data_IF_262642750816
#
_entry.id   IF_262642750816
#
_cell.length_a   1.000
_cell.length_b   1.000
_cell.length_c   1.000
_cell.angle_alpha   90.00
_cell.angle_beta   90.00
_cell.angle_gamma   90.00
#
_symmetry.space_group_name_H-M   'P 1'
#
loop_
_entity.id
_entity.type
_entity.pdbx_description
1 polymer ?
#
# COMPACT_ATOMS: atom_id res chain seq x y z
N UNK A 1 -36.79 14.95 -10.04
CA UNK A 1 -35.99 13.91 -9.93
C UNK A 1 -33.92 14.51 -9.33
N UNK A 2 -34.72 14.41 -7.94
CA UNK A 2 -33.72 14.96 -6.85
C UNK A 2 -33.07 13.86 -5.58
N UNK A 3 -34.29 13.19 -5.53
CA UNK A 3 -34.12 12.28 -4.67
C UNK A 3 -33.00 10.77 -4.20
N UNK A 4 -32.47 10.75 -5.19
CA UNK A 4 -30.86 9.87 -5.24
C UNK A 4 -30.03 9.91 -4.83
N UNK A 5 -29.54 11.33 -4.72
CA UNK A 5 -28.37 11.52 -4.44
C UNK A 5 -28.26 11.52 -2.64
N UNK A 6 -29.19 11.82 -1.91
CA UNK A 6 -29.23 11.58 -0.34
C UNK A 6 -28.36 10.35 0.40
N UNK A 7 -28.73 9.05 -0.69
CA UNK A 7 -28.72 7.67 0.12
C UNK A 7 -27.36 7.23 0.21
N UNK A 8 -26.36 7.42 -0.73
CA UNK A 8 -25.19 7.45 -0.71
C UNK A 8 -23.66 7.85 -0.51
N UNK A 9 -24.37 9.08 0.86
CA UNK A 9 -23.57 9.78 1.42
C UNK A 9 -23.60 8.77 3.15
N UNK A 10 -24.48 8.06 3.31
CA UNK A 10 -24.83 7.71 4.81
C UNK A 10 -24.73 6.34 4.52
N UNK A 11 -24.14 5.68 3.40
CA UNK A 11 -23.55 4.23 3.64
C UNK A 11 -22.18 4.62 3.96
N UNK A 12 -21.23 5.50 3.35
CA UNK A 12 -19.86 6.05 3.63
C UNK A 12 -20.18 6.13 5.12
N UNK A 13 -20.54 6.61 5.79
CA UNK A 13 -21.06 6.69 7.76
C UNK A 13 -20.62 5.58 8.16
N UNK A 14 -21.22 4.70 7.87
CA UNK A 14 -21.53 3.42 8.23
C UNK A 14 -21.36 2.16 8.61
N UNK A 15 -19.95 2.02 7.63
CA UNK A 15 -18.79 1.12 7.49
C UNK A 15 -18.05 1.32 8.35
N UNK A 16 -17.50 2.63 8.50
CA UNK A 16 -16.35 2.84 9.43
C UNK A 16 -16.75 2.70 11.29
N UNK A 17 -17.89 3.25 11.46
CA UNK A 17 -18.57 3.03 12.78
C UNK A 17 -18.61 1.77 13.33
N UNK A 18 -19.10 0.63 12.18
CA UNK A 18 -19.63 -0.60 12.52
C UNK A 18 -18.18 -1.48 12.66
N UNK A 19 -17.07 -0.95 11.73
CA UNK A 19 -15.42 -1.72 11.97
C UNK A 19 -15.16 -1.59 13.50
N UNK A 20 -15.14 -0.05 14.32
CA UNK A 20 -15.09 0.25 15.35
C UNK A 20 -15.27 -0.21 16.34
N UNK A 21 -16.79 -1.05 15.98
CA UNK A 21 -17.25 -1.69 17.64
C UNK A 21 -16.85 -3.05 17.03
N UNK A 22 -16.73 -3.56 16.48
CA UNK A 22 -16.23 -4.88 16.17
C UNK A 22 -15.12 -4.96 16.26
N UNK A 23 -14.12 -3.83 16.66
CA UNK A 23 -12.33 -3.93 17.05
C UNK A 23 -12.43 -5.04 18.16
N UNK A 24 -11.40 -5.77 17.81
CA UNK A 24 -11.04 -6.24 19.34
C UNK A 24 -9.26 -5.94 19.38
N UNK A 25 -9.21 -5.14 20.67
CA UNK A 25 -7.96 -4.47 21.46
C UNK A 25 -6.78 -5.37 21.69
N UNK A 26 -5.64 -5.08 21.28
CA UNK A 26 -4.41 -5.66 21.52
C UNK A 26 -3.42 -5.08 22.01
N UNK A 27 -2.10 -5.73 22.15
CA UNK A 27 -0.97 -5.01 22.60
C UNK A 27 -0.12 -4.29 21.53
N UNK A 28 -0.45 -2.77 22.57
CA UNK A 28 0.35 -2.04 21.59
C UNK A 28 -0.80 -0.74 21.70
N UNK A 29 -1.74 -1.10 21.54
CA UNK A 29 -2.84 0.11 21.26
C UNK A 29 -3.18 1.35 22.29
N UNK A 30 -3.19 2.13 22.34
CA UNK A 30 -3.30 3.21 22.81
C UNK A 30 -4.62 3.52 23.04
N UNK A 31 -5.56 3.25 24.65
CA UNK A 31 -6.83 3.61 24.48
C UNK A 31 -6.79 5.13 25.57
N UNK A 32 -7.92 6.05 25.46
CA UNK A 32 -8.36 6.63 26.13
C UNK A 32 -8.96 6.33 27.21
N UNK A 33 -9.21 6.12 28.48
CA UNK A 33 -10.02 6.23 29.55
C UNK A 33 -10.83 7.12 30.22
N UNK A 34 -11.72 7.63 29.89
CA UNK A 34 -12.19 8.62 30.95
C UNK A 34 -13.33 8.09 32.09
N UNK A 35 -12.84 8.66 33.32
CA UNK A 35 -13.29 7.92 34.47
C UNK A 35 -14.85 9.24 34.84
N UNK A 36 -15.83 9.33 34.95
CA UNK A 36 -16.32 10.64 35.12
C UNK A 36 -16.44 11.00 36.38
N UNK A 37 -15.97 12.34 37.37
CA UNK A 37 -15.83 12.88 38.45
C UNK A 37 -14.19 12.20 38.71
N UNK A 38 -13.29 11.95 38.08
CA UNK A 38 -12.22 11.58 38.35
C UNK A 38 -11.18 11.54 37.87
N UNK A 39 -10.70 12.88 37.82
CA UNK A 39 -9.99 12.97 36.68
C UNK A 39 -8.30 12.56 36.80
N UNK A 40 -8.14 11.94 38.28
CA UNK A 40 -7.01 11.31 38.55
C UNK A 40 -6.89 10.29 38.16
N UNK A 41 -8.24 9.60 36.93
CA UNK A 41 -8.22 8.22 36.94
C UNK A 41 -8.51 8.08 35.36
N UNK A 42 -8.13 9.24 34.73
CA UNK A 42 -8.79 9.59 33.63
C UNK A 42 -7.48 10.16 32.59
N UNK A 43 -7.27 9.13 31.74
CA UNK A 43 -6.06 9.32 31.26
C UNK A 43 -5.80 8.58 29.46
N UNK A 44 -4.56 8.59 29.11
CA UNK A 44 -4.08 7.94 27.89
C UNK A 44 -3.58 6.83 28.54
N UNK A 45 -3.82 5.15 28.15
CA UNK A 45 -3.34 4.65 28.56
C UNK A 45 -2.70 3.02 27.48
N UNK A 46 -1.85 2.80 27.05
CA UNK A 46 -1.33 1.50 26.17
C UNK A 46 -1.43 0.32 26.89
N UNK A 47 -1.82 -0.52 25.91
CA UNK A 47 -2.03 -2.10 26.33
C UNK A 47 -0.57 -2.74 26.36
N UNK A 48 -0.47 -3.38 27.46
CA UNK A 48 0.98 -3.96 27.47
C UNK A 48 1.08 -4.96 26.65
N UNK A 49 2.22 -5.59 26.43
CA UNK A 49 2.69 -6.92 26.23
C UNK A 49 1.92 -8.20 26.41
N UNK A 50 1.64 -8.10 27.48
CA UNK A 50 0.76 -9.46 28.48
C UNK A 50 -0.79 -8.81 28.30
N UNK A 51 -1.49 -8.14 27.53
CA UNK A 51 -2.49 -7.82 27.13
C UNK A 51 -3.55 -7.14 27.82
N UNK A 52 -2.38 -6.03 28.86
CA UNK A 52 -3.41 -5.60 30.19
C UNK A 52 -3.28 -4.21 30.08
N UNK A 53 -4.12 -3.09 30.25
CA UNK A 53 -4.41 -1.91 30.65
C UNK A 53 -4.26 -1.53 31.97
N UNK A 54 -2.93 -0.78 32.31
CA UNK A 54 -2.75 -0.12 33.36
C UNK A 54 -3.68 1.20 33.44
N UNK A 55 -5.37 1.35 34.03
CA UNK A 55 -6.16 2.60 34.46
C UNK A 55 -5.21 3.09 35.90
N UNK A 56 -4.89 4.74 35.51
CA UNK A 56 -4.25 5.47 36.61
C UNK A 56 -5.17 5.24 37.73
N UNK A 57 -4.09 5.59 39.02
CA UNK A 57 -4.82 4.47 39.98
C UNK A 57 -5.65 3.48 40.56
N UNK A 58 -5.42 2.66 40.03
CA UNK A 58 -6.26 1.79 39.79
C UNK A 58 -5.21 0.14 39.58
N UNK A 59 -6.14 -0.87 39.63
CA UNK A 59 -4.88 -2.21 39.08
C UNK A 59 -4.95 -2.24 37.73
N UNK A 60 -4.27 -3.28 36.85
CA UNK A 60 -4.41 -3.64 35.57
C UNK A 60 -5.21 -4.39 35.21
N UNK A 61 -6.10 -4.12 34.15
CA UNK A 61 -7.30 -4.50 33.34
C UNK A 61 -6.83 -5.65 31.98
N UNK A 62 -7.35 -6.81 31.99
CA UNK A 62 -6.83 -7.85 30.63
C UNK A 62 -7.90 -7.07 29.59
N UNK A 63 -7.56 -6.63 28.49
CA UNK A 63 -8.31 -6.05 27.52
C UNK A 63 -8.21 -6.82 26.20
N UNK A 64 -6.97 -7.38 26.10
CA UNK A 64 -7.07 -8.23 24.86
C UNK A 64 -7.79 -8.98 24.33
N UNK A 65 -8.30 -9.13 23.18
CA UNK A 65 -9.78 -9.55 22.42
C UNK A 65 -10.85 -9.17 22.87
N UNK A 66 -10.69 -8.10 23.50
CA UNK A 66 -11.86 -7.09 23.99
C UNK A 66 -12.14 -6.84 22.77
N UNK A 67 -13.75 -6.24 22.28
CA UNK A 67 -14.59 -4.87 22.05
C UNK A 67 -13.92 -3.36 23.02
N UNK A 68 -14.37 -2.71 22.82
CA UNK A 68 -14.43 -1.34 22.80
C UNK A 68 -15.15 -1.49 23.82
N UNK A 69 -16.79 -2.59 24.19
CA UNK A 69 -17.13 -2.38 24.94
C UNK A 69 -17.45 -3.15 26.26
N UNK A 70 -17.06 -4.19 25.89
CA UNK A 70 -16.36 -5.39 26.87
C UNK A 70 -15.10 -4.66 27.57
N UNK A 71 -14.33 -3.87 27.25
CA UNK A 71 -13.25 -3.83 28.17
C UNK A 71 -13.44 -2.12 29.27
N UNK A 72 -14.93 -1.68 28.07
CA UNK A 72 -15.75 -0.99 29.09
C UNK A 72 -15.93 -1.33 30.22
N UNK A 73 -16.41 -2.81 30.10
CA UNK A 73 -17.25 -3.06 31.19
C UNK A 73 -16.40 -3.86 32.22
N UNK A 74 -15.41 -4.45 31.83
CA UNK A 74 -14.08 -4.75 32.76
C UNK A 74 -13.46 -4.08 33.27
N UNK A 75 -13.21 -2.72 32.72
CA UNK A 75 -12.91 -1.51 34.08
C UNK A 75 -13.33 -1.10 34.70
N UNK A 76 -14.95 -1.19 34.35
CA UNK A 76 -16.32 -0.79 34.91
C UNK A 76 -15.74 -1.49 36.34
N UNK A 77 -16.24 -3.00 36.17
CA UNK A 77 -16.34 -3.76 37.23
C UNK A 77 -15.13 -3.85 38.18
N UNK A 78 -13.79 -3.81 37.17
CA UNK A 78 -12.22 -3.60 38.41
C UNK A 78 -12.29 -1.95 39.44
N UNK A 79 -13.12 -0.52 38.67
CA UNK A 79 -13.20 -0.07 39.31
C UNK A 79 -13.89 0.08 40.84
N UNK A 80 -15.63 -0.79 40.41
CA UNK A 80 -16.59 -1.06 41.13
C UNK A 80 -15.54 -1.85 42.15
N UNK A 81 -14.89 -3.04 42.10
CA UNK A 81 -14.07 -3.57 43.25
C UNK A 81 -12.88 -2.86 43.98
N UNK A 82 -13.63 -1.87 44.84
CA UNK A 82 -12.92 -1.51 46.06
C UNK A 82 -12.39 0.16 45.70
N UNK A 83 -12.63 0.63 44.56
CA UNK A 83 -11.87 2.09 44.31
C UNK A 83 -13.24 3.31 43.96
N UNK A 84 -14.10 2.63 43.58
CA UNK A 84 -15.21 3.57 43.51
C UNK A 84 -16.77 3.35 43.58
N UNK A 85 -17.89 3.91 44.08
CA UNK A 85 -18.90 3.36 44.05
C UNK A 85 -19.87 3.58 42.74
N UNK A 86 -20.06 2.76 41.82
CA UNK A 86 -20.96 2.89 40.54
C UNK A 86 -20.17 4.11 39.61
N UNK A 87 -18.87 3.63 39.17
CA UNK A 87 -18.18 4.34 38.39
C UNK A 87 -19.01 4.11 37.02
N UNK A 88 -18.32 5.15 36.50
CA UNK A 88 -18.89 5.74 34.72
C UNK A 88 -17.51 5.88 34.13
N UNK A 89 -17.71 4.81 33.15
CA UNK A 89 -16.83 4.46 32.27
C UNK A 89 -16.80 4.99 31.06
N UNK A 90 -15.69 5.73 30.08
CA UNK A 90 -15.70 5.99 28.40
C UNK A 90 -14.28 5.38 28.16
N UNK A 91 -14.92 4.80 27.01
CA UNK A 91 -13.19 4.04 26.61
C UNK A 91 -13.30 4.25 25.22
N UNK A 92 -12.61 5.30 24.49
CA UNK A 92 -11.93 5.31 23.20
C UNK A 92 -10.78 4.78 22.72
N UNK A 93 -10.31 4.43 21.30
CA UNK A 93 -9.26 4.00 21.01
C UNK A 93 -8.70 5.15 20.56
N UNK A 94 -6.81 5.52 20.42
CA UNK A 94 -6.18 6.62 20.28
C UNK A 94 -5.45 6.21 18.80
N UNK A 95 -4.86 5.05 19.21
CA UNK A 95 -4.04 4.05 18.46
C UNK A 95 -4.03 3.10 18.07
N UNK A 96 -4.38 2.39 16.65
CA UNK A 96 -4.30 1.35 16.15
C UNK A 96 -2.99 0.53 16.04
N UNK A 97 -2.45 0.11 17.46
CA UNK A 97 -1.02 -0.18 17.16
C UNK A 97 -0.97 -1.65 17.08
N UNK A 98 -1.90 -2.75 17.37
CA UNK A 98 -2.11 -4.18 17.03
C UNK A 98 -2.23 -4.59 16.22
N UNK A 99 -3.06 -4.19 15.30
CA UNK A 99 -3.46 -4.49 13.97
C UNK A 99 -2.43 -3.60 13.10
N UNK A 100 -1.43 -4.24 12.14
CA UNK A 100 -0.49 -3.93 11.22
C UNK A 100 -0.19 -4.49 10.05
N UNK A 101 -0.09 -4.04 9.07
CA UNK A 101 0.77 -4.68 7.85
C UNK A 101 1.72 -4.11 7.30
N UNK A 102 2.49 -4.48 6.56
CA UNK A 102 3.87 -4.25 5.72
C UNK A 102 3.68 -4.22 4.46
N UNK A 103 4.41 -2.63 4.13
CA UNK A 103 3.84 -1.94 2.73
C UNK A 103 5.66 -1.67 1.99
N UNK A 104 5.70 -2.42 1.21
CA UNK A 104 7.03 -2.65 0.33
C UNK A 104 6.91 -2.38 -0.79
N UNK A 105 8.00 -2.57 -1.86
CA UNK A 105 8.68 -2.57 -3.06
C UNK A 105 8.24 -0.79 -3.49
N UNK A 106 7.23 -0.68 -4.77
CA UNK A 106 7.42 0.41 -5.52
C UNK A 106 6.48 1.67 -5.10
N UNK A 107 5.81 1.67 -3.82
CA UNK A 107 5.54 3.15 -3.16
C UNK A 107 6.33 4.00 -2.16
N UNK A 108 5.95 5.44 -2.06
CA UNK A 108 6.69 6.54 -1.94
C UNK A 108 7.36 5.96 -0.64
N UNK A 109 6.65 5.30 0.42
CA UNK A 109 6.97 5.20 1.84
C UNK A 109 6.46 3.84 2.02
N UNK A 110 7.43 3.00 2.36
CA UNK A 110 7.62 1.60 2.54
C UNK A 110 7.61 1.49 4.15
N UNK A 111 6.83 1.05 4.55
CA UNK A 111 7.05 1.14 6.34
C UNK A 111 5.97 -0.04 6.59
N UNK A 112 5.00 -0.27 7.96
CA UNK A 112 4.19 -0.72 8.42
C UNK A 112 3.52 0.13 9.15
N UNK A 113 1.77 -0.19 8.40
CA UNK A 113 0.42 0.88 8.77
C UNK A 113 -0.30 0.31 9.66
N UNK A 114 -0.34 0.95 10.09
CA UNK A 114 -1.86 0.40 11.81
C UNK A 114 -3.30 0.39 10.60
N UNK A 115 -3.84 -0.46 10.88
CA UNK A 115 -5.45 -0.74 10.23
C UNK A 115 -6.07 0.00 11.38
N UNK A 116 -7.12 0.86 10.40
CA UNK A 116 -7.87 1.78 11.68
C UNK A 116 -9.65 0.57 11.76
N UNK A 117 -9.75 0.88 12.81
CA UNK A 117 -10.75 -0.42 13.35
C UNK A 117 -10.50 -1.49 12.93
N UNK A 118 -9.19 -2.27 12.45
CA UNK A 118 -8.65 -3.32 12.42
C UNK A 118 -8.75 -3.73 10.67
N UNK A 119 -9.14 -3.05 10.00
CA UNK A 119 -9.29 -3.29 8.51
C UNK A 119 -9.26 -1.97 8.14
N UNK A 120 -8.63 -2.13 6.77
CA UNK A 120 -8.32 -1.12 5.49
C UNK A 120 -8.15 -1.63 4.49
N UNK A 121 -8.59 -0.60 3.34
CA UNK A 121 -8.60 -1.30 1.89
C UNK A 121 -7.04 -0.82 1.45
N UNK A 122 -6.55 -1.64 0.26
CA UNK A 122 -5.82 -1.82 -0.29
C UNK A 122 -5.22 -0.63 -1.08
N UNK A 123 -6.58 0.37 -1.48
CA UNK A 123 -6.48 1.60 -1.69
C UNK A 123 -6.11 2.65 -0.69
N UNK A 124 -6.98 2.80 0.72
CA UNK A 124 -6.31 3.57 1.48
C UNK A 124 -4.95 3.48 1.69
N UNK A 125 -4.59 2.28 2.26
CA UNK A 125 -3.19 1.85 3.06
C UNK A 125 -2.35 2.56 1.68
N UNK A 126 -2.41 2.17 0.27
CA UNK A 126 -1.36 2.63 -0.98
C UNK A 126 -0.91 4.40 -0.63
N UNK A 127 -2.69 5.17 -0.33
CA UNK A 127 -2.77 6.51 0.06
C UNK A 127 -1.89 7.21 0.73
N UNK A 128 -2.30 6.28 2.06
CA UNK A 128 -0.95 6.61 3.53
C UNK A 128 -0.11 6.08 2.84
N UNK A 129 0.26 5.42 2.09
CA UNK A 129 2.17 4.65 1.52
C UNK A 129 2.95 6.35 0.73
N UNK A 130 1.57 7.53 0.67
CA UNK A 130 1.59 8.20 -0.15
C UNK A 130 2.12 8.22 -1.61
N UNK A 131 0.81 7.10 -2.25
CA UNK A 131 1.13 6.22 -3.47
C UNK A 131 2.10 5.65 -4.21
N UNK A 132 1.77 5.47 -5.38
CA UNK A 132 3.09 4.19 -6.23
C UNK A 132 3.62 5.41 -6.87
N UNK A 133 5.10 4.43 -6.46
CA UNK A 133 6.37 5.32 -7.04
C UNK A 133 5.71 4.97 -8.70
N UNK A 134 6.90 6.12 -9.23
CA UNK A 134 6.77 6.13 -10.64
C UNK A 134 8.33 5.81 -11.58
N UNK A 135 8.14 4.56 -12.46
CA UNK A 135 7.39 3.70 -12.34
C UNK A 135 6.82 3.05 -11.61
N UNK A 136 5.82 2.38 -11.78
CA UNK A 136 5.10 1.21 -10.36
C UNK A 136 4.28 0.23 -11.46
N UNK A 137 4.46 -1.11 -11.07
CA UNK A 137 3.78 -2.09 -11.52
C UNK A 137 2.55 -1.94 -11.62
N UNK A 138 1.96 -2.70 -12.67
CA UNK A 138 0.88 -2.88 -12.96
C UNK A 138 -0.12 -3.14 -11.89
N UNK A 139 0.34 -4.25 -11.09
CA UNK A 139 -0.06 -4.97 -10.10
C UNK A 139 0.49 -5.00 -8.90
N UNK A 140 -0.18 -5.59 -7.71
CA UNK A 140 0.24 -5.66 -6.35
C UNK A 140 0.24 -6.70 -5.65
N UNK A 141 0.80 -7.56 -5.01
CA UNK A 141 0.51 -9.15 -4.20
C UNK A 141 0.18 -8.73 -3.15
N UNK A 142 -1.00 -8.67 -2.59
CA UNK A 142 -0.78 -9.53 -0.75
C UNK A 142 -0.69 -10.69 -0.14
N UNK A 143 0.37 -10.84 0.82
CA UNK A 143 0.81 -12.00 0.87
C UNK A 143 0.06 -12.14 2.60
N UNK A 144 -0.98 -12.80 2.33
CA UNK A 144 -0.93 -13.39 3.37
C UNK A 144 -1.05 -14.68 3.92
N UNK A 145 -0.81 -15.09 5.27
CA UNK A 145 -0.84 -16.11 6.13
C UNK A 145 -1.20 -16.15 7.11
N UNK A 146 -2.35 -17.75 6.12
CA UNK A 146 -3.39 -18.33 6.87
C UNK A 146 -2.96 -20.13 7.04
N UNK A 147 -3.28 -20.35 8.48
CA UNK A 147 -2.84 -21.06 9.24
C UNK A 147 -1.39 -21.73 8.75
N UNK A 148 -0.35 -20.38 8.39
CA UNK A 148 0.93 -21.17 8.44
C UNK A 148 0.77 -21.10 7.15
N UNK A 149 0.30 -21.38 5.67
CA UNK A 149 0.41 -21.56 4.52
C UNK A 149 0.46 -20.28 3.95
N UNK A 150 1.12 -19.35 3.48
CA UNK A 150 0.81 -17.70 2.70
C UNK A 150 0.66 -18.24 1.38
N UNK A 151 -0.65 -17.27 0.94
CA UNK A 151 -1.06 -17.21 -0.12
C UNK A 151 -0.53 -15.65 -0.09
N UNK A 152 -0.66 -15.80 -1.82
CA UNK A 152 -0.29 -14.48 -2.41
C UNK A 152 -1.59 -14.02 -3.11
N UNK A 153 -2.15 -13.16 -3.39
CA UNK A 153 -3.77 -12.47 -3.29
C UNK A 153 -3.04 -11.21 -4.54
N UNK A 154 -3.32 -11.46 -5.61
CA UNK A 154 -2.80 -10.16 -6.69
C UNK A 154 -3.75 -9.66 -7.23
N UNK A 155 -3.39 -8.22 -7.02
CA UNK A 155 -4.39 -7.50 -7.18
C UNK A 155 -3.97 -6.03 -8.89
N UNK A 156 -4.85 -6.04 -9.54
CA UNK A 156 -4.68 -5.33 -10.83
C UNK A 156 -4.71 -3.45 -10.34
N UNK A 157 -3.83 -3.14 -10.34
CA UNK A 157 -3.50 -1.77 -9.80
C UNK A 157 -3.72 -0.77 -10.89
N UNK A 158 -4.37 -1.26 -12.13
CA UNK A 158 -5.00 -0.29 -13.06
C UNK A 158 -6.81 -0.35 -12.91
N UNK A 159 -6.94 -1.88 -12.74
CA UNK A 159 -8.43 -1.43 -12.37
C UNK A 159 -8.59 -1.10 -11.02
N UNK A 160 -7.49 -0.96 -9.82
CA UNK A 160 -8.01 -0.75 -8.93
C UNK A 160 -7.79 0.99 -9.06
N UNK A 161 -7.25 1.77 -9.71
CA UNK A 161 -7.27 2.79 -10.53
C UNK A 161 -8.53 3.53 -11.26
N UNK A 162 -9.15 2.86 -12.17
CA UNK A 162 -10.50 3.18 -12.45
C UNK A 162 -11.41 2.99 -12.07
N UNK A 163 -11.18 2.85 -9.85
CA UNK A 163 -12.63 2.62 -8.82
C UNK A 163 -13.61 0.85 -9.06
N UNK A 164 -12.77 0.33 -9.73
CA UNK A 164 -13.38 -1.46 -9.58
C UNK A 164 -13.33 -1.65 -8.54
N UNK A 165 -14.45 -1.55 -7.53
CA UNK A 165 -14.42 -2.61 -6.36
C UNK A 165 -14.00 -4.15 -5.85
N UNK A 166 -13.81 -4.30 -6.86
CA UNK A 166 -13.41 -5.67 -6.50
C UNK A 166 -11.75 -5.88 -6.15
N UNK A 167 -11.60 -4.88 -7.08
CA UNK A 167 -9.97 -4.85 -6.99
C UNK A 167 -9.39 -4.52 -5.68
N UNK A 168 -10.22 -3.49 -4.91
CA UNK A 168 -10.13 -2.41 -4.13
C UNK A 168 -10.36 -3.68 -2.72
N UNK A 169 -8.91 -4.82 -2.83
CA UNK A 169 -9.27 -5.93 -1.50
C UNK A 169 -8.99 -5.29 -0.03
N UNK A 170 -9.70 -6.02 0.53
CA UNK A 170 -9.78 -5.57 2.06
C UNK A 170 -8.49 -6.37 2.92
N UNK A 171 -7.78 -5.39 3.59
CA UNK A 171 -6.11 -5.83 4.19
C UNK A 171 -6.72 -6.37 5.80
N UNK A 172 -6.26 -7.71 5.80
CA UNK A 172 -5.93 -8.03 7.49
C UNK A 172 -5.24 -7.81 7.98
N UNK A 173 -4.89 -7.90 9.76
CA UNK A 173 -3.52 -8.03 10.68
C UNK A 173 -2.96 -8.56 10.18
N UNK A 174 -1.36 -8.60 10.14
CA UNK A 174 -0.34 -9.45 9.38
C UNK A 174 -0.22 -9.63 8.17
N UNK A 175 -1.07 -9.31 7.08
CA UNK A 175 -0.50 -8.71 5.85
C UNK A 175 0.60 -8.12 5.27
N UNK A 176 1.04 -8.50 4.53
CA UNK A 176 2.24 -8.13 3.77
C UNK A 176 1.84 -7.52 2.17
N UNK A 177 1.73 -6.12 2.16
CA UNK A 177 1.40 -5.96 0.54
C UNK A 177 2.37 -4.83 -0.19
N UNK A 178 2.86 -6.05 -1.01
CA UNK A 178 3.97 -6.14 -2.16
C UNK A 178 3.56 -5.44 -3.37
N UNK A 179 4.58 -3.93 -3.47
CA UNK A 179 4.04 -3.45 -5.03
C UNK A 179 5.68 -4.01 -5.62
N UNK A 180 5.19 -4.91 -6.31
CA UNK A 180 6.82 -4.98 -7.10
C UNK A 180 7.43 -3.75 -8.24
N UNK A 181 8.67 -3.52 -8.28
CA UNK A 181 9.41 -2.44 -9.02
C UNK A 181 9.22 -2.78 -10.95
N UNK A 182 8.56 -1.95 -10.95
CA UNK A 182 9.15 -2.12 -12.87
C UNK A 182 9.99 -2.06 -12.99
N UNK A 183 10.47 -3.45 -13.47
CA UNK A 183 11.64 -3.20 -14.20
C UNK A 183 12.00 -2.69 -15.55
N UNK A 184 13.42 -1.61 -16.13
CA UNK A 184 13.53 -0.83 -16.76
C UNK A 184 14.16 -1.00 -18.18
N UNK A 185 14.08 -0.54 -18.94
CA UNK A 185 15.03 -0.60 -19.99
C UNK A 185 15.47 1.32 -20.20
N UNK A 186 16.92 1.23 -20.32
CA UNK A 186 17.57 2.41 -20.39
C UNK A 186 18.12 2.39 -21.71
N UNK A 187 17.14 4.37 -22.20
CA UNK A 187 17.17 4.70 -23.83
C UNK A 187 18.28 5.89 -23.33
N UNK A 188 19.38 5.50 -24.46
CA UNK A 188 20.36 6.74 -24.23
C UNK A 188 20.84 7.23 -25.73
N UNK A 189 21.72 8.50 -25.82
CA UNK A 189 22.05 8.70 -27.10
C UNK A 189 21.38 9.85 -27.56
N UNK A 190 20.77 9.77 -28.99
CA UNK A 190 20.07 10.63 -29.88
C UNK A 190 18.88 10.47 -29.72
N UNK A 191 18.06 10.31 -28.51
CA UNK A 191 16.62 10.61 -28.47
C UNK A 191 16.12 11.73 -27.31
N UNK A 192 14.83 12.29 -27.87
CA UNK A 192 14.55 13.37 -27.46
C UNK A 192 14.34 13.29 -25.42
N UNK A 193 14.00 12.17 -25.08
CA UNK A 193 13.96 12.10 -23.10
C UNK A 193 14.66 10.54 -22.84
N UNK A 194 16.08 10.96 -23.15
CA UNK A 194 17.02 9.87 -22.55
C UNK A 194 16.94 9.75 -20.77
N UNK A 195 16.66 8.02 -20.70
CA UNK A 195 16.63 7.84 -19.27
C UNK A 195 15.80 6.65 -19.08
N UNK A 196 15.07 5.99 -18.12
CA UNK A 196 14.79 4.78 -17.94
C UNK A 196 13.32 4.53 -18.05
N UNK A 197 13.10 3.97 -19.08
CA UNK A 197 11.74 3.63 -19.88
C UNK A 197 10.80 2.37 -18.89
N UNK A 198 9.96 2.45 -18.89
CA UNK A 198 9.06 0.79 -17.87
C UNK A 198 9.05 -0.09 -18.66
N UNK A 199 9.43 -1.37 -18.52
CA UNK A 199 9.37 -2.80 -18.62
C UNK A 199 7.99 -3.25 -19.12
N UNK A 200 7.71 -3.42 -20.33
CA UNK A 200 6.48 -4.43 -19.83
C UNK A 200 6.56 -5.66 -20.44
N UNK A 201 5.84 -6.56 -20.31
CA UNK A 201 5.93 -8.04 -21.48
C UNK A 201 5.72 -8.19 -22.89
N UNK A 202 6.64 -8.27 -23.78
CA UNK A 202 6.71 -8.27 -25.29
C UNK A 202 6.93 -6.48 -25.71
N UNK A 203 7.77 -5.95 -24.98
CA UNK A 203 8.54 -4.45 -25.40
C UNK A 203 9.19 -4.78 -26.22
N UNK A 204 9.07 -3.74 -27.28
CA UNK A 204 9.75 -3.62 -28.57
C UNK A 204 10.92 -2.29 -28.13
N UNK A 205 12.12 -2.72 -29.33
CA UNK A 205 12.98 -1.96 -29.74
C UNK A 205 11.88 -0.22 -29.51
N UNK A 206 10.86 -0.37 -30.70
CA UNK A 206 10.35 0.48 -31.85
C UNK A 206 9.48 1.38 -30.57
N UNK A 207 9.24 0.16 -28.96
CA UNK A 207 8.29 1.01 -28.48
C UNK A 207 9.00 1.49 -27.34
N UNK A 208 10.28 1.37 -26.78
CA UNK A 208 10.74 2.23 -26.21
C UNK A 208 11.67 3.18 -26.90
N UNK A 209 12.11 3.11 -27.69
CA UNK A 209 12.44 4.63 -28.97
C UNK A 209 11.10 5.38 -28.82
N UNK A 210 10.38 4.91 -28.83
CA UNK A 210 8.92 6.12 -28.98
C UNK A 210 8.73 6.50 -27.45
N UNK A 211 8.33 5.94 -26.55
CA UNK A 211 8.42 5.93 -25.07
C UNK A 211 9.57 7.43 -24.75
N UNK A 212 11.11 7.04 -24.93
CA UNK A 212 11.94 7.57 -25.17
C UNK A 212 11.71 9.29 -25.98
N UNK A 213 10.83 9.46 -26.36
CA UNK A 213 10.26 10.82 -27.09
C UNK A 213 10.46 10.36 -28.61
N UNK A 214 10.90 9.24 -29.17
CA UNK A 214 11.59 8.94 -30.72
C UNK A 214 12.86 9.82 -30.92
N UNK A 215 13.85 9.26 -31.82
CA UNK A 215 15.02 9.69 -32.51
C UNK A 215 14.60 11.11 -32.39
N UNK A 216 16.01 11.90 -32.49
CA UNK A 216 16.60 12.81 -32.67
C UNK A 216 16.74 13.15 -34.42
N UNK A 217 16.97 13.99 -34.91
CA UNK A 217 17.05 14.57 -36.12
C UNK A 217 18.60 14.20 -36.53
N UNK A 218 19.49 14.14 -35.45
CA UNK A 218 20.74 14.27 -35.66
C UNK A 218 21.12 12.48 -35.15
N UNK A 219 20.67 11.97 -34.95
CA UNK A 219 20.20 10.13 -34.76
C UNK A 219 20.60 9.22 -35.96
N UNK A 220 21.48 8.40 -35.61
CA UNK A 220 22.18 7.54 -36.57
C UNK A 220 21.45 6.04 -36.33
N UNK A 221 20.21 6.27 -36.96
CA UNK A 221 19.43 5.25 -37.23
C UNK A 221 19.42 3.53 -37.41
N UNK A 222 20.78 3.48 -38.22
CA UNK A 222 21.34 2.14 -38.73
C UNK A 222 22.31 1.62 -37.91
N UNK A 223 22.68 2.44 -36.58
CA UNK A 223 23.52 1.99 -35.95
C UNK A 223 23.39 1.82 -34.26
N UNK A 224 21.95 1.59 -33.89
CA UNK A 224 21.45 1.33 -32.62
C UNK A 224 21.83 0.14 -31.87
N UNK A 225 22.34 -0.06 -30.65
CA UNK A 225 22.73 -0.60 -30.00
C UNK A 225 21.94 -0.90 -28.97
N UNK A 226 22.42 -2.66 -28.58
CA UNK A 226 20.98 -2.80 -27.23
C UNK A 226 22.61 -3.68 -26.39
N UNK A 227 22.63 -2.95 -25.21
CA UNK A 227 23.72 -3.91 -24.60
C UNK A 227 22.96 -4.72 -23.64
N UNK A 228 22.95 -6.27 -23.72
CA UNK A 228 22.23 -7.12 -22.72
C UNK A 228 22.50 -7.79 -21.87
N UNK A 229 23.16 -8.10 -20.91
CA UNK A 229 24.02 -9.18 -20.00
C UNK A 229 25.72 -8.71 -20.23
N UNK A 230 26.04 -7.58 -20.95
CA UNK A 230 27.14 -6.78 -21.56
C UNK A 230 27.40 -7.57 -22.96
N UNK A 231 26.31 -8.60 -23.19
CA UNK A 231 26.72 -8.71 -25.14
C UNK A 231 25.88 -7.19 -25.47
N UNK A 232 26.21 -6.52 -27.08
CA UNK A 232 26.22 -5.65 -27.94
C UNK A 232 25.69 -6.45 -29.27
N UNK A 233 24.36 -6.17 -29.04
CA UNK A 233 23.70 -6.54 -30.07
C UNK A 233 23.27 -5.23 -31.22
N UNK A 234 23.99 -5.02 -32.31
CA UNK A 234 24.15 -4.18 -33.51
C UNK A 234 22.28 -4.04 -33.85
N UNK A 235 21.48 -2.90 -34.20
CA UNK A 235 20.41 -3.32 -35.03
C UNK A 235 20.25 -1.73 -35.64
N UNK A 236 19.81 -2.42 -37.09
CA UNK A 236 19.51 -1.36 -38.03
C UNK A 236 17.65 -0.60 -37.93
N UNK A 237 17.98 0.05 -37.10
CA UNK A 237 16.65 0.66 -36.85
C UNK A 237 15.92 1.11 -37.60
N UNK A 238 16.34 1.81 -38.93
CA UNK A 238 15.66 2.39 -39.79
C UNK A 238 15.01 0.84 -41.04
N UNK A 239 15.62 -0.18 -41.15
CA UNK A 239 15.08 -1.14 -41.58
C UNK A 239 13.82 -1.85 -40.24
N UNK A 240 13.77 -1.76 -39.41
CA UNK A 240 12.53 -2.24 -38.79
C UNK A 240 11.76 -1.41 -38.60
N UNK A 241 11.67 -0.04 -38.92
CA UNK A 241 10.79 1.02 -38.99
C UNK A 241 10.11 0.85 -40.35
N UNK A 242 11.02 0.74 -41.18
CA UNK A 242 10.30 0.49 -42.74
C UNK A 242 9.78 -0.84 -43.03
N UNK A 243 9.73 -1.80 -41.84
CA UNK A 243 9.27 -3.10 -41.53
C UNK A 243 9.92 -4.04 -42.50
N UNK A 244 11.08 -4.09 -42.74
CA UNK A 244 12.39 -4.90 -43.65
C UNK A 244 12.74 -5.98 -42.55
N UNK A 245 12.93 -5.50 -41.43
CA UNK A 245 13.24 -6.00 -40.47
C UNK A 245 12.59 -6.17 -39.19
N UNK A 246 12.33 -7.35 -38.84
CA UNK A 246 12.12 -7.80 -36.77
C UNK A 246 12.04 -6.81 -36.25
N UNK A 247 10.94 -6.43 -35.65
CA UNK A 247 11.32 -5.74 -34.30
C UNK A 247 11.76 -6.45 -33.14
N UNK A 248 12.71 -5.52 -32.59
CA UNK A 248 13.48 -6.53 -31.43
C UNK A 248 12.96 -6.73 -30.26
N UNK A 249 12.44 -7.78 -29.75
CA UNK A 249 12.02 -7.66 -28.16
C UNK A 249 12.97 -7.66 -27.29
N UNK A 250 12.78 -6.54 -26.33
CA UNK A 250 13.44 -5.82 -25.19
C UNK A 250 13.47 -7.20 -23.93
N UNK A 251 13.93 -7.32 -23.21
CA UNK A 251 14.58 -7.73 -21.56
C UNK A 251 14.83 -6.78 -20.90
N UNK A 252 14.29 -6.74 -19.77
CA UNK A 252 14.83 -6.02 -18.29
C UNK A 252 15.90 -5.35 -18.12
N UNK A 253 15.96 -4.54 -18.19
CA UNK A 253 17.48 -3.95 -17.89
C UNK A 253 18.06 -4.20 -19.55
N UNK A 254 18.14 -4.06 -20.44
CA UNK A 254 18.05 -3.67 -21.93
C UNK A 254 18.47 -2.15 -21.73
N UNK A 255 20.04 -2.02 -22.60
CA UNK A 255 20.37 -0.55 -22.38
C UNK A 255 20.50 -0.44 -23.57
N UNK A 256 19.95 0.62 -24.59
CA UNK A 256 19.52 1.47 -25.51
C UNK A 256 20.34 2.15 -25.78
N UNK A 257 21.57 2.53 -26.79
CA UNK A 257 22.24 3.39 -27.27
C UNK A 257 22.00 3.85 -28.93
N UNK A 258 21.30 5.12 -28.73
CA UNK A 258 21.43 5.55 -30.25
C UNK A 258 22.58 6.60 -30.72
N UNK A 259 23.46 6.38 -31.26
CA UNK A 259 24.67 6.63 -31.72
C UNK A 259 24.19 8.45 -32.70
N UNK A 260 25.15 9.40 -32.49
CA UNK A 260 24.89 10.07 -33.24
C UNK A 260 25.31 10.05 -34.86
N UNK A 261 25.02 10.84 -35.81
CA UNK A 261 25.03 10.37 -37.25
C UNK A 261 26.54 11.31 -37.75
N UNK A 262 27.29 10.71 -37.64
CA UNK A 262 28.61 11.24 -38.19
C UNK A 262 28.44 11.49 -39.29
N UNK A 263 28.93 12.33 -40.23
CA UNK A 263 28.52 13.32 -41.73
C UNK A 263 29.65 12.36 -42.43
#
# INVERSE_FOLDING_TARGET
>A
MIFVLLASLAAFAADGVADILTYEIGPGDLLYVQVVGQPDMTGEARVDGAGSLLVPQARAVGVTGLTLDEARLAITTTLADGYLRNPQVLVDIREFASKKIAVTGGVKTQDGYSLEGGRSRVSDVLMRAGGLMDPAAPRAEIWRDVQGVRQIIRIDLQKLRSGDAVADIELIAGDHLYVPEVDQVYVDGQVAKPGGVAFHDNMTLTEAIAQAGSVTSAARRQGVIITRDGVQIRVNFQRVQTGKDADVALKPKDQIYIPESVF
#
